data_IF_111658292427
#
_entry.id   IF_111658292427
#
_cell.length_a   1.000
_cell.length_b   1.000
_cell.length_c   1.000
_cell.angle_alpha   90.00
_cell.angle_beta   90.00
_cell.angle_gamma   90.00
#
_symmetry.space_group_name_H-M   'P 1'
#
loop_
_entity.id
_entity.type
_entity.pdbx_description
1 polymer ?
#
# COMPACT_ATOMS: atom_id res chain seq x y z
N UNK A 1 -9.88 13.79 6.66
CA UNK A 1 -9.52 13.83 5.03
C UNK A 1 -8.75 13.02 4.41
N UNK A 2 -8.93 12.29 4.03
CA UNK A 2 -7.17 11.27 3.44
C UNK A 2 -6.60 12.04 2.84
N UNK A 3 -5.54 11.55 3.44
CA UNK A 3 -4.15 12.20 2.48
C UNK A 3 -3.44 11.18 1.41
N UNK A 4 -2.81 11.63 0.92
CA UNK A 4 -2.64 11.79 -0.38
C UNK A 4 -0.71 11.16 -0.15
N UNK A 5 -0.14 10.07 -1.21
CA UNK A 5 1.30 10.41 -1.68
C UNK A 5 1.16 9.91 -3.37
N UNK A 6 2.21 10.84 -4.28
CA UNK A 6 2.33 10.94 -5.66
C UNK A 6 3.56 9.50 -5.80
N UNK A 7 3.09 8.47 -6.51
CA UNK A 7 4.21 7.71 -7.38
C UNK A 7 5.51 7.67 -7.21
N UNK A 8 5.79 9.44 -7.64
CA UNK A 8 7.47 9.85 -7.05
C UNK A 8 7.70 10.01 -5.76
N UNK A 9 7.10 10.60 -4.82
CA UNK A 9 7.45 10.62 -3.35
C UNK A 9 7.42 8.95 -2.85
N UNK A 10 6.62 8.31 -3.35
CA UNK A 10 6.59 7.09 -3.14
C UNK A 10 8.30 6.09 -3.65
N UNK A 11 8.35 6.37 -4.70
CA UNK A 11 9.65 5.95 -5.17
C UNK A 11 10.74 6.46 -4.55
N UNK A 12 10.71 7.73 -4.14
CA UNK A 12 11.98 8.26 -3.07
C UNK A 12 12.32 7.76 -1.97
N UNK A 13 10.97 7.34 -1.55
CA UNK A 13 11.33 6.58 -0.29
C UNK A 13 11.79 5.35 -0.10
N UNK A 14 11.28 4.52 -1.64
CA UNK A 14 11.96 3.38 -1.73
C UNK A 14 13.45 3.29 -1.95
N UNK A 15 13.95 3.82 -2.99
CA UNK A 15 15.74 4.63 -3.00
C UNK A 15 16.42 5.02 -1.74
N UNK A 16 15.27 5.71 -0.90
CA UNK A 16 16.06 6.10 0.20
C UNK A 16 16.85 5.63 1.25
N UNK A 17 16.71 4.31 1.01
CA UNK A 17 17.72 3.05 1.64
C UNK A 17 16.54 3.09 3.08
N UNK A 18 15.27 3.01 2.98
CA UNK A 18 13.83 3.19 4.47
C UNK A 18 13.56 1.65 4.22
N UNK A 19 13.38 1.12 5.00
CA UNK A 19 13.67 -0.13 5.01
C UNK A 19 11.98 -0.62 5.37
N UNK A 20 11.86 -1.40 4.72
CA UNK A 20 9.89 -2.00 4.36
C UNK A 20 9.62 -2.92 6.12
N UNK A 21 8.38 -2.77 6.15
CA UNK A 21 7.66 -2.94 7.52
C UNK A 21 8.61 -2.24 8.91
N UNK A 22 9.86 -1.43 8.72
CA UNK A 22 9.96 -0.71 9.83
C UNK A 22 9.93 0.18 9.89
N UNK A 23 10.29 1.14 8.74
CA UNK A 23 9.76 2.72 8.21
C UNK A 23 8.73 3.35 7.50
N UNK A 24 9.13 1.86 6.47
CA UNK A 24 7.19 2.57 6.01
C UNK A 24 6.67 0.99 5.17
N UNK A 25 5.52 1.13 5.26
CA UNK A 25 4.95 -0.85 4.73
C UNK A 25 3.99 0.52 3.40
N UNK A 26 3.96 -0.30 2.61
CA UNK A 26 2.73 -0.22 0.92
C UNK A 26 1.77 -1.76 1.23
N UNK A 27 0.36 -1.17 1.74
CA UNK A 27 -0.40 -2.08 1.54
C UNK A 27 -1.08 -1.80 0.08
N UNK A 28 -0.96 -2.99 -0.50
CA UNK A 28 -1.94 -3.42 -1.42
C UNK A 28 -3.02 -4.52 -1.17
N UNK A 29 -4.07 -3.36 -1.52
CA UNK A 29 -5.60 -3.77 -1.47
C UNK A 29 -6.52 -4.49 -2.25
N UNK A 30 -5.53 -4.59 -3.92
CA UNK A 30 -6.05 -5.43 -5.41
C UNK A 30 -6.35 -6.63 -4.57
N UNK A 31 -7.64 -7.44 -5.03
CA UNK A 31 -8.31 -8.89 -4.94
C UNK A 31 -7.28 -9.53 -6.52
N UNK A 32 -8.42 -10.30 -7.31
CA UNK A 32 -7.04 -10.99 -8.13
C UNK A 32 -6.66 -10.19 -8.99
N UNK A 33 -6.96 -8.60 -9.12
CA UNK A 33 -6.01 -7.88 -9.95
C UNK A 33 -5.03 -7.55 -9.24
N UNK A 34 -4.53 -8.12 -8.07
CA UNK A 34 -3.13 -8.36 -7.72
C UNK A 34 -1.63 -8.87 -8.96
N UNK A 35 -2.13 -9.85 -9.53
CA UNK A 35 -1.50 -10.35 -10.46
C UNK A 35 -0.89 -9.31 -11.71
N UNK A 36 -0.07 -9.53 -12.12
CA UNK A 36 0.74 -8.68 -12.99
C UNK A 36 1.79 -7.65 -12.32
N UNK A 37 2.11 -7.65 -11.03
CA UNK A 37 2.96 -6.93 -10.95
C UNK A 37 2.63 -6.50 -9.64
N UNK A 38 3.65 -6.05 -8.28
CA UNK A 38 3.43 -5.27 -7.20
C UNK A 38 4.34 -4.38 -6.87
N UNK A 39 4.82 -3.47 -5.89
CA UNK A 39 5.62 -2.50 -5.25
C UNK A 39 6.35 -3.45 -4.59
N UNK A 40 7.43 -3.19 -4.60
CA UNK A 40 8.33 -3.92 -3.85
C UNK A 40 8.71 -4.06 -2.37
N UNK A 41 8.41 -4.57 -1.97
CA UNK A 41 8.63 -5.28 -0.62
C UNK A 41 7.16 -4.67 -0.13
N UNK A 42 6.12 -4.66 -0.74
CA UNK A 42 4.77 -4.54 0.08
C UNK A 42 3.91 -5.61 0.36
N UNK A 43 2.57 -5.31 0.83
CA UNK A 43 2.25 -6.23 1.47
C UNK A 43 1.08 -6.84 1.29
N UNK A 44 0.35 -7.27 0.61
CA UNK A 44 -1.16 -8.13 -0.06
C UNK A 44 -2.14 -8.44 0.87
N UNK A 45 -2.95 -7.64 0.88
CA UNK A 45 -4.14 -7.86 2.10
C UNK A 45 -5.20 -7.42 0.94
N UNK A 46 -6.27 -8.65 0.48
CA UNK A 46 -7.06 -7.81 -0.52
C UNK A 46 -8.70 -7.08 0.15
N UNK A 47 -8.53 -6.72 -0.30
CA UNK A 47 -9.58 -5.88 -0.31
C UNK A 47 -11.36 -6.56 0.23
N UNK A 48 -11.62 -7.55 -0.26
CA UNK A 48 -12.52 -8.72 0.06
C UNK A 48 -12.55 -9.08 1.27
N UNK A 49 -11.59 -9.59 2.07
CA UNK A 49 -10.85 -9.86 3.30
C UNK A 49 -10.34 -8.97 4.17
N UNK A 50 -10.64 -7.59 3.93
CA UNK A 50 -9.81 -6.70 4.79
C UNK A 50 -10.40 -6.67 5.85
N UNK A 51 -11.72 -6.58 5.77
CA UNK A 51 -12.53 -6.32 7.46
C UNK A 51 -11.76 -7.19 8.64
N UNK A 52 -11.65 -9.13 8.06
CA UNK A 52 -10.76 -9.63 8.56
C UNK A 52 -9.88 -9.81 8.86
N UNK A 53 -8.54 -8.80 8.09
CA UNK A 53 -7.44 -9.02 8.68
C UNK A 53 -7.11 -7.64 9.65
N UNK A 54 -7.59 -6.98 9.23
CA UNK A 54 -7.32 -5.54 9.51
C UNK A 54 -6.74 -5.45 11.19
N UNK A 55 -7.61 -5.66 11.85
CA UNK A 55 -6.96 -6.06 13.49
C UNK A 55 -5.61 -6.72 13.43
N UNK A 56 -5.54 -7.85 13.03
CA UNK A 56 -3.93 -8.20 12.17
C UNK A 56 -3.04 -7.24 11.87
N UNK A 57 -3.41 -6.92 11.20
CA UNK A 57 -2.42 -5.85 10.40
C UNK A 57 -2.06 -4.68 11.14
N UNK A 58 -3.09 -3.80 12.14
CA UNK A 58 -2.56 -2.52 12.94
C UNK A 58 -2.13 -3.37 14.36
N UNK A 59 -1.82 -4.86 14.35
CA UNK A 59 -1.03 -5.20 15.46
C UNK A 59 0.63 -5.38 14.79
N UNK A 60 0.86 -5.56 13.82
CA UNK A 60 1.76 -5.80 12.90
C UNK A 60 2.53 -4.54 12.79
N UNK A 61 1.89 -3.86 12.81
CA UNK A 61 2.36 -2.36 12.06
C UNK A 61 1.99 -1.15 13.19
N UNK A 62 1.73 -1.46 14.41
CA UNK A 62 1.74 -0.88 15.67
C UNK A 62 2.77 0.23 16.00
N UNK A 63 4.18 -0.28 14.95
CA UNK A 63 5.57 0.18 15.43
C UNK A 63 6.10 1.32 14.20
N UNK A 64 4.92 0.65 12.81
CA UNK A 64 5.49 1.34 11.76
C UNK A 64 5.36 2.95 11.42
N UNK A 65 6.18 4.06 10.80
CA UNK A 65 5.83 5.25 11.02
C UNK A 65 5.21 5.53 9.51
N UNK A 66 5.10 4.91 8.52
CA UNK A 66 4.59 5.18 7.58
C UNK A 66 3.55 4.05 6.98
N UNK A 67 2.20 3.97 6.40
CA UNK A 67 1.50 3.27 5.83
C UNK A 67 0.89 3.48 4.80
N UNK A 68 1.38 2.99 3.64
CA UNK A 68 0.70 3.67 2.68
C UNK A 68 -0.22 2.46 1.97
N UNK A 69 -1.26 2.91 1.93
CA UNK A 69 -2.47 1.82 1.07
C UNK A 69 -2.85 2.36 -0.35
N UNK A 70 -3.17 1.49 -1.06
CA UNK A 70 -3.67 1.18 -2.62
C UNK A 70 -4.36 0.24 -3.48
N UNK A 71 -5.20 0.28 -4.65
CA UNK A 71 -5.17 -0.29 -5.04
C UNK A 71 -5.14 -0.43 -6.46
N UNK A 72 -5.61 -0.87 -7.62
CA UNK A 72 -5.56 -0.59 -8.97
C UNK A 72 -5.43 0.93 -9.36
N UNK A 73 -6.76 2.05 -8.98
CA UNK A 73 -6.51 3.04 -9.10
C UNK A 73 -6.65 3.67 -7.94
N UNK A 74 -6.49 3.61 -6.77
CA UNK A 74 -6.86 4.06 -5.55
C UNK A 74 -8.17 5.15 -5.82
N UNK A 75 -9.34 4.54 -6.18
CA UNK A 75 -10.05 5.51 -6.07
C UNK A 75 -11.62 5.13 -4.95
N UNK A 76 -11.15 3.92 -4.63
CA UNK A 76 -12.66 3.20 -4.13
C UNK A 76 -11.68 2.13 -2.93
N UNK A 77 -10.94 1.07 -3.17
CA UNK A 77 -10.72 0.41 -2.23
C UNK A 77 -9.46 0.65 -1.46
N UNK A 78 -8.74 1.18 -2.18
CA UNK A 78 -7.39 2.17 -1.15
C UNK A 78 -7.81 3.33 0.10
N UNK A 79 -8.37 3.84 -0.69
CA UNK A 79 -8.81 4.98 0.42
C UNK A 79 -10.01 4.34 1.44
N UNK A 80 -10.65 3.50 1.36
CA UNK A 80 -11.73 2.23 2.08
C UNK A 80 -10.66 1.76 2.82
N UNK A 81 -9.92 1.13 2.40
CA UNK A 81 -9.08 0.56 3.36
C UNK A 81 -7.81 1.37 4.23
N UNK A 82 -7.48 2.65 3.97
CA UNK A 82 -7.19 3.24 4.99
C UNK A 82 -7.79 3.64 6.14
N UNK A 83 -8.94 4.50 5.78
CA UNK A 83 -9.75 4.54 6.59
C UNK A 83 -10.01 3.39 6.91
N UNK A 84 -10.89 2.38 7.26
CA UNK A 84 -11.24 1.72 8.09
C UNK A 84 -9.96 1.34 9.23
N UNK A 85 -8.35 0.79 8.34
CA UNK A 85 -7.58 0.41 9.05
C UNK A 85 -6.98 1.53 9.74
N UNK A 86 -7.39 3.41 9.60
CA UNK A 86 -7.07 4.61 10.95
C UNK A 86 -8.14 4.30 12.06
N UNK A 87 -9.30 4.07 11.96
CA UNK A 87 -10.16 3.46 12.50
C UNK A 87 -10.06 2.37 13.59
N UNK A 88 -9.66 1.19 13.04
CA UNK A 88 -9.24 0.28 13.81
C UNK A 88 -7.99 0.01 14.88
N UNK A 89 -6.94 1.53 14.21
CA UNK A 89 -6.35 1.27 14.55
C UNK A 89 -6.35 2.57 15.97
N UNK A 90 -7.72 3.26 15.99
CA UNK A 90 -7.86 3.86 17.91
C UNK A 90 -8.60 3.50 18.06
N UNK A 91 -8.89 2.23 17.79
CA UNK A 91 -10.07 1.72 18.48
C UNK A 91 -9.32 0.28 19.42
N UNK A 92 -7.95 -0.41 18.65
CA UNK A 92 -7.01 -1.36 19.51
C UNK A 92 -6.08 -1.02 19.76
N UNK A 93 -5.47 0.22 20.12
CA UNK A 93 -4.66 0.64 20.44
C UNK A 93 -4.75 1.57 21.23
N UNK A 94 -4.08 1.50 22.92
CA UNK A 94 -4.29 2.98 23.78
C UNK A 94 -2.91 3.43 23.41
N UNK A 95 -2.77 4.51 24.14
CA UNK A 95 -1.89 5.42 23.92
C UNK A 95 -0.56 5.11 24.62
N UNK A 96 -0.59 4.20 25.15
CA UNK A 96 0.85 3.62 25.39
C UNK A 96 1.25 1.98 24.36
N UNK A 97 0.20 2.05 23.46
CA UNK A 97 1.02 0.74 22.56
C UNK A 97 1.74 0.96 21.57
N UNK A 98 1.61 2.42 21.22
CA UNK A 98 2.48 2.90 19.94
C UNK A 98 3.25 4.27 20.73
N UNK A 99 5.17 4.00 20.41
CA UNK A 99 6.08 4.72 20.56
C UNK A 99 5.73 6.32 19.87
N UNK A 100 5.07 6.26 18.63
CA UNK A 100 5.34 7.12 17.43
C UNK A 100 4.19 7.56 16.64
N UNK A 101 3.67 8.53 16.14
CA UNK A 101 2.23 8.54 15.32
C UNK A 101 2.33 8.38 13.83
N UNK A 102 2.03 7.07 14.12
CA UNK A 102 1.85 6.29 12.25
C UNK A 102 1.08 7.38 11.41
N UNK A 103 1.65 8.01 10.53
CA UNK A 103 1.16 8.39 8.99
C UNK A 103 0.79 7.39 8.29
N UNK A 104 -0.54 7.92 7.64
CA UNK A 104 -1.59 6.95 6.90
C UNK A 104 -1.81 7.16 5.24
N UNK A 105 -1.21 6.87 4.69
CA UNK A 105 -1.36 7.72 3.41
C UNK A 105 -2.05 6.79 2.07
N UNK A 106 -2.60 7.28 1.16
CA UNK A 106 -2.40 6.69 0.11
C UNK A 106 -2.23 6.87 -1.34
N UNK A 107 -1.96 5.87 -2.14
CA UNK A 107 -0.79 6.31 -2.91
C UNK A 107 -1.78 6.50 -4.56
N UNK A 108 -1.57 7.63 -5.04
CA UNK A 108 -2.27 8.46 -5.72
C UNK A 108 -2.23 7.72 -7.03
N UNK A 109 -3.39 7.56 -8.18
CA UNK A 109 -3.30 6.39 -9.46
C UNK A 109 -3.08 5.47 -9.30
N UNK A 110 -2.71 4.87 -7.69
CA UNK A 110 -2.98 2.88 -7.50
C UNK A 110 -1.61 2.54 -7.93
N UNK A 111 -1.57 1.23 -8.32
CA UNK A 111 -0.68 0.43 -8.80
C UNK A 111 -0.42 0.73 -10.57
N UNK A 112 -1.83 0.99 -10.96
CA UNK A 112 -1.46 1.59 -12.44
C UNK A 112 -0.88 2.88 -12.91
N UNK A 113 -1.14 3.61 -12.05
CA UNK A 113 -0.04 5.09 -12.26
C UNK A 113 1.34 4.55 -11.62
N UNK A 114 1.41 3.94 -10.61
CA UNK A 114 2.89 3.58 -10.58
C UNK A 114 3.36 2.66 -11.24
N UNK A 115 2.96 1.55 -11.60
CA UNK A 115 3.91 0.44 -12.77
C UNK A 115 3.92 1.09 -14.49
N UNK A 116 2.94 2.25 -14.52
CA UNK A 116 3.07 2.51 -15.83
C UNK A 116 4.49 3.66 -15.93
N UNK A 117 4.98 4.13 -14.70
CA UNK A 117 5.95 4.85 -14.53
C UNK A 117 7.13 4.34 -14.58
N UNK A 118 7.39 2.93 -13.52
CA UNK A 118 7.99 2.36 -13.11
C UNK A 118 8.19 1.44 -13.21
N UNK A 119 7.37 0.58 -14.14
CA UNK A 119 7.82 -0.96 -14.42
C UNK A 119 9.62 -1.68 -14.42
N UNK A 120 9.95 -0.81 -15.16
CA UNK A 120 11.30 -0.87 -15.82
C UNK A 120 11.85 -1.01 -14.68
N UNK A 121 12.22 -0.68 -13.43
CA UNK A 121 12.76 -0.21 -12.52
C UNK A 121 12.30 -1.60 -11.56
N UNK A 122 13.42 -2.67 -10.94
CA UNK A 122 12.93 -3.59 -10.49
C UNK A 122 13.57 -3.03 -9.36
N UNK A 123 13.83 -2.43 -8.77
CA UNK A 123 13.94 -2.03 -7.24
C UNK A 123 12.50 -1.13 -6.64
N UNK A 124 11.79 -0.72 -7.54
CA UNK A 124 10.17 -0.33 -7.26
C UNK A 124 9.25 -1.11 -7.59
N UNK A 125 9.39 -1.82 -9.09
CA UNK A 125 8.33 -3.10 -9.17
C UNK A 125 8.78 -4.43 -9.34
N UNK A 126 8.21 -5.23 -8.83
CA UNK A 126 8.43 -6.70 -8.69
C UNK A 126 7.51 -7.90 -9.51
N UNK A 127 7.55 -8.96 -9.80
CA UNK A 127 6.69 -9.85 -10.16
C UNK A 127 5.47 -9.24 -11.74
N UNK A 128 6.22 -8.06 -12.26
CA UNK A 128 5.83 -7.51 -13.28
C UNK A 128 5.33 -8.25 -14.73
N UNK A 129 4.91 -8.59 -15.17
CA UNK A 129 4.35 -9.48 -16.71
C UNK A 129 3.86 -8.76 -17.54
N UNK A 130 4.37 -8.82 -18.44
CA UNK A 130 3.89 -8.08 -19.72
C UNK A 130 2.68 -8.46 -20.42
N UNK A 131 2.10 -10.19 -20.18
CA UNK A 131 1.29 -10.09 -20.76
C UNK A 131 0.26 -10.13 -20.54
N UNK A 132 -0.24 -9.60 -18.99
CA UNK A 132 -1.42 -8.87 -18.29
C UNK A 132 -1.39 -7.87 -18.90
N UNK A 133 -0.02 -6.73 -18.72
CA UNK A 133 -0.24 -5.40 -19.40
C UNK A 133 -0.67 -4.82 -20.50
N UNK A 134 0.00 -6.09 -21.30
CA UNK A 134 0.05 -5.80 -22.80
C UNK A 134 -1.36 -6.41 -23.37
N UNK A 135 -2.59 -6.63 -22.80
CA UNK A 135 -3.88 -6.90 -23.00
C UNK A 135 -4.92 -6.00 -23.16
N UNK A 136 -4.62 -5.00 -23.62
CA UNK A 136 -5.03 -3.52 -24.28
C UNK A 136 -5.41 -3.70 -25.85
N UNK A 137 -5.02 -5.05 -26.91
CA UNK A 137 -5.62 -5.20 -27.55
C UNK A 137 -6.22 -6.42 -28.41
N UNK A 138 -7.45 -6.07 -27.62
CA UNK A 138 -8.51 -7.17 -28.83
C UNK A 138 -10.25 -5.85 -28.45
#
# INVERSE_FOLDING_TARGET
MTSYITGDELAEIIRSGKIPKKDYLVVDVRDDDYAGGNIVGGLNVPSNEFLNNVDKLVKETKDVPLVIFHCALSQVRGPKAARIYKETRQNVLSETDSTSSTKILVLRDGFTGFQSKFKDDAKLVENWDKDVWASDWN
#
